data_IF_245516576935
#
_entry.id   IF_245516576935
#
_cell.length_a   1.000
_cell.length_b   1.000
_cell.length_c   1.000
_cell.angle_alpha   90.00
_cell.angle_beta   90.00
_cell.angle_gamma   90.00
#
_symmetry.space_group_name_H-M   'P 1'
#
loop_
_entity.id
_entity.type
_entity.pdbx_description
1 polymer ?
#
# COMPACT_ATOMS: atom_id res chain seq x y z
N UNK A 1 -7.03 35.95 -28.16
CA UNK A 1 -5.68 36.18 -27.83
C UNK A 1 -5.48 34.74 -26.91
N UNK A 2 -6.14 33.74 -28.16
CA UNK A 2 -5.59 32.31 -27.72
C UNK A 2 -4.32 31.78 -27.17
N UNK A 3 -4.12 31.55 -25.53
CA UNK A 3 -2.37 31.08 -25.42
C UNK A 3 -2.66 29.39 -25.80
N UNK A 4 -2.35 28.81 -26.56
CA UNK A 4 -1.90 27.76 -26.82
C UNK A 4 -0.88 27.06 -26.44
N UNK A 5 -1.62 25.62 -25.18
CA UNK A 5 -0.64 25.16 -24.33
C UNK A 5 0.66 25.00 -25.16
N UNK A 6 1.58 24.92 -24.46
CA UNK A 6 3.06 25.03 -25.09
C UNK A 6 2.93 23.04 -25.57
N UNK A 7 3.08 22.37 -25.91
CA UNK A 7 3.21 20.75 -26.53
C UNK A 7 4.22 20.41 -25.05
N UNK A 8 4.87 20.71 -24.58
CA UNK A 8 5.90 20.68 -23.20
C UNK A 8 5.15 20.52 -22.21
N UNK A 9 3.64 21.55 -22.03
CA UNK A 9 2.76 21.33 -20.94
C UNK A 9 2.29 19.94 -20.78
N UNK A 10 1.77 19.96 -22.31
CA UNK A 10 0.88 18.82 -22.50
C UNK A 10 1.60 17.63 -21.80
N UNK A 11 3.14 17.39 -22.62
CA UNK A 11 3.73 16.11 -22.31
C UNK A 11 4.12 15.95 -20.75
N UNK A 12 4.48 16.98 -20.08
CA UNK A 12 4.37 16.70 -18.67
C UNK A 12 3.45 16.84 -17.71
N UNK A 13 1.98 17.30 -18.56
CA UNK A 13 1.03 16.31 -17.26
C UNK A 13 0.81 14.92 -18.10
N UNK A 14 0.88 14.93 -18.92
CA UNK A 14 1.10 12.95 -19.61
C UNK A 14 1.92 12.34 -18.96
N UNK A 15 2.89 13.08 -18.22
CA UNK A 15 4.14 12.16 -17.80
C UNK A 15 3.49 12.35 -15.90
N UNK A 16 3.52 13.19 -15.36
CA UNK A 16 2.41 13.55 -13.71
C UNK A 16 1.63 12.47 -14.03
N UNK A 17 0.29 12.57 -15.03
CA UNK A 17 -0.84 11.67 -14.82
C UNK A 17 -0.38 9.84 -15.28
N UNK A 18 0.88 9.90 -15.87
CA UNK A 18 1.47 8.75 -16.23
C UNK A 18 2.07 7.77 -14.84
N UNK A 19 3.03 8.53 -14.09
CA UNK A 19 3.64 8.41 -12.82
C UNK A 19 2.75 8.65 -11.59
N UNK A 20 1.40 8.97 -11.87
CA UNK A 20 0.05 8.58 -10.79
C UNK A 20 -0.21 7.52 -11.10
N UNK A 21 -0.42 6.88 -12.07
CA UNK A 21 -0.69 5.44 -12.06
C UNK A 21 0.12 4.46 -12.13
N UNK A 22 1.54 4.86 -12.17
CA UNK A 22 2.48 3.80 -12.41
C UNK A 22 2.53 3.76 -10.35
N UNK A 23 2.56 4.36 -9.95
CA UNK A 23 2.80 4.89 -8.58
C UNK A 23 1.42 3.90 -7.46
N UNK A 24 0.81 3.86 -7.64
CA UNK A 24 -0.50 3.57 -7.36
C UNK A 24 -0.35 3.52 -5.46
N UNK A 25 -1.77 3.47 -5.24
CA UNK A 25 -2.10 3.67 -3.39
C UNK A 25 -1.26 2.40 -2.77
N UNK A 26 -0.90 2.66 -1.83
CA UNK A 26 -0.30 1.44 -1.06
C UNK A 26 -2.18 0.96 -0.47
N UNK A 27 -2.06 -0.17 -0.56
CA UNK A 27 -3.21 -1.49 -0.36
C UNK A 27 -3.11 -2.48 0.11
N UNK A 28 -4.49 -3.22 1.03
CA UNK A 28 -3.84 -4.35 1.59
C UNK A 28 -5.02 -5.05 0.53
N UNK A 29 -4.20 -6.06 0.37
CA UNK A 29 -4.94 -6.89 -0.70
C UNK A 29 -5.45 -8.26 -0.20
N UNK A 30 -4.62 -8.78 1.17
CA UNK A 30 -5.27 -9.11 1.83
C UNK A 30 -5.25 -8.99 3.20
N UNK A 31 -6.33 -8.72 4.17
CA UNK A 31 -6.36 -8.28 5.41
C UNK A 31 -6.30 -9.35 6.53
N UNK A 32 -5.59 -9.44 7.39
CA UNK A 32 -5.50 -10.50 8.70
C UNK A 32 -7.11 -10.56 9.35
N UNK A 33 -7.19 -11.90 9.62
CA UNK A 33 -8.46 -12.67 9.69
C UNK A 33 -8.29 -12.93 11.41
N UNK A 34 -9.26 -12.96 12.11
CA UNK A 34 -9.68 -13.76 13.33
C UNK A 34 -9.20 -15.65 12.64
N UNK A 35 -8.56 -16.14 14.15
CA UNK A 35 -8.05 -17.60 13.65
C UNK A 35 -8.57 -17.80 15.13
N UNK A 36 -9.09 -18.83 15.19
CA UNK A 36 -9.37 -19.83 15.76
C UNK A 36 -8.52 -21.08 16.22
N UNK A 37 -7.32 -21.48 17.09
CA UNK A 37 -6.63 -22.30 17.10
C UNK A 37 -6.13 -22.81 18.63
N UNK A 38 -5.91 -24.49 18.14
CA UNK A 38 -6.21 -24.81 19.63
C UNK A 38 -4.48 -24.62 20.17
N UNK A 39 -4.20 -24.36 21.73
CA UNK A 39 -3.25 -24.61 22.23
C UNK A 39 -1.98 -25.62 21.97
N UNK A 40 -1.66 -25.04 21.18
CA UNK A 40 0.36 -25.73 21.44
C UNK A 40 0.22 -26.07 19.86
N UNK A 41 -0.63 -26.02 19.25
CA UNK A 41 -0.58 -25.75 17.41
C UNK A 41 -0.32 -24.26 16.87
N UNK A 42 0.56 -24.48 15.61
CA UNK A 42 0.87 -23.21 14.91
C UNK A 42 0.05 -22.77 14.32
N UNK A 43 0.16 -21.20 14.73
CA UNK A 43 -1.09 -20.64 14.10
C UNK A 43 -0.29 -19.55 13.00
N UNK A 44 -0.69 -18.84 11.90
CA UNK A 44 -0.20 -18.12 10.79
C UNK A 44 -1.48 -17.13 10.19
N UNK A 45 -0.69 -16.11 10.44
CA UNK A 45 -1.74 -14.73 10.45
C UNK A 45 -1.42 -14.17 8.92
N UNK A 46 -1.99 -14.50 8.01
CA UNK A 46 -1.93 -13.91 6.76
C UNK A 46 -2.33 -12.72 6.21
N UNK A 47 -1.50 -11.86 5.77
CA UNK A 47 -1.90 -10.39 5.27
C UNK A 47 -0.47 -10.04 3.97
N UNK A 48 -1.29 -9.52 3.00
CA UNK A 48 -0.86 -8.89 2.00
C UNK A 48 -0.82 -7.29 1.55
N UNK A 49 0.03 -6.84 1.19
CA UNK A 49 0.00 -5.75 0.94
C UNK A 49 0.75 -5.09 -1.01
N UNK A 50 -0.29 -4.70 -1.06
CA UNK A 50 0.01 -3.82 -2.47
C UNK A 50 0.78 -2.49 -3.11
N UNK A 51 1.43 -2.07 -3.76
CA UNK A 51 2.31 -1.10 -4.00
C UNK A 51 2.76 -0.65 -2.70
N UNK A 52 3.46 -1.51 -1.96
CA UNK A 52 3.89 -1.36 -0.77
C UNK A 52 5.59 -0.03 -0.80
N UNK A 53 4.67 1.43 0.32
CA UNK A 53 5.72 2.22 0.00
C UNK A 53 6.20 2.30 1.58
N UNK A 54 5.88 1.82 2.55
CA UNK A 54 6.48 1.66 3.78
C UNK A 54 7.10 0.52 4.39
N UNK A 55 7.06 0.11 5.57
CA UNK A 55 7.10 -0.86 6.29
C UNK A 55 5.95 -1.33 7.30
N UNK A 56 6.12 -2.70 7.28
CA UNK A 56 4.82 -3.81 7.70
C UNK A 56 5.48 -3.90 8.91
N UNK A 57 4.59 -3.81 9.96
CA UNK A 57 4.65 -4.10 11.60
C UNK A 57 3.15 -4.74 11.92
N UNK A 58 3.93 -6.16 12.80
CA UNK A 58 2.35 -6.47 13.53
C UNK A 58 2.58 -5.83 14.54
N UNK A 59 1.56 -5.53 15.22
CA UNK A 59 0.62 -4.99 16.55
C UNK A 59 -0.18 -6.04 17.75
N UNK A 60 -0.31 -6.68 18.66
CA UNK A 60 -0.95 -7.00 19.18
C UNK A 60 -1.36 -6.54 20.20
N UNK A 61 -2.89 -6.29 20.42
CA UNK A 61 -3.64 -5.17 21.23
C UNK A 61 -3.47 -4.20 21.08
N UNK A 62 -3.53 -3.02 22.56
CA UNK A 62 -2.70 -2.22 22.46
C UNK A 62 -1.42 -1.34 22.43
N UNK A 63 -0.99 -2.58 22.70
CA UNK A 63 0.63 -2.12 22.66
C UNK A 63 1.17 -2.17 21.47
N UNK A 64 2.51 -1.22 21.54
CA UNK A 64 3.43 -0.83 20.41
C UNK A 64 3.57 -1.90 19.32
N UNK A 65 3.90 -1.52 18.11
CA UNK A 65 4.58 -2.46 17.22
C UNK A 65 5.83 -3.63 17.73
N UNK A 66 5.29 -5.08 17.48
CA UNK A 66 6.49 -5.95 17.74
C UNK A 66 6.79 -5.92 16.56
N UNK A 67 8.23 -5.35 16.69
CA UNK A 67 9.98 -5.34 15.51
C UNK A 67 9.71 -7.01 15.42
N UNK A 68 9.50 -7.59 15.49
CA UNK A 68 10.03 -8.87 15.02
C UNK A 68 11.50 -8.92 14.42
#
# INVERSE_FOLDING_TARGET
>A
MDCQPSRLAAYWVYLQLLIMTVCGLQQFSQRPQNLDVIKGQMAVIKCAVENRKGNIQWAKGSTNPIML
#
